data_IF_886577738470
#
_entry.id   IF_886577738470
#
_cell.length_a   1.000
_cell.length_b   1.000
_cell.length_c   1.000
_cell.angle_alpha   90.00
_cell.angle_beta   90.00
_cell.angle_gamma   90.00
#
_symmetry.space_group_name_H-M   'P 1'
#
loop_
_entity.id
_entity.type
_entity.pdbx_description
1 polymer ?
#
# COMPACT_ATOMS: atom_id res chain seq x y z
N UNK A 1 -2.34 2.20 17.38
CA UNK A 1 -1.49 1.76 16.62
C UNK A 1 0.12 1.88 16.38
N UNK A 2 1.17 0.65 16.53
CA UNK A 2 2.14 1.00 16.50
C UNK A 2 2.34 0.28 14.92
N UNK A 3 2.97 1.30 14.35
CA UNK A 3 3.71 0.61 13.20
C UNK A 3 5.19 0.35 13.51
N UNK A 4 6.85 -0.19 12.89
CA UNK A 4 7.57 0.38 13.55
C UNK A 4 8.41 1.66 12.94
N UNK A 5 9.92 2.19 13.00
CA UNK A 5 10.36 3.02 12.30
C UNK A 5 10.43 2.59 11.07
N UNK A 6 11.01 1.28 11.06
CA UNK A 6 11.19 0.46 9.97
C UNK A 6 10.05 0.57 8.67
N UNK A 7 8.52 0.27 9.64
CA UNK A 7 7.69 0.00 8.48
C UNK A 7 7.20 2.09 8.29
N UNK A 8 7.48 2.49 8.85
CA UNK A 8 6.89 3.87 8.74
C UNK A 8 8.13 3.91 7.06
N UNK A 9 9.64 3.71 7.80
CA UNK A 9 10.47 3.70 6.10
C UNK A 9 9.80 3.40 5.51
N UNK A 10 9.27 2.17 4.74
CA UNK A 10 8.75 1.73 3.92
C UNK A 10 7.45 2.31 3.57
N UNK A 11 6.45 2.49 4.31
CA UNK A 11 4.96 3.54 3.48
C UNK A 11 5.88 4.59 2.94
N UNK A 12 6.86 5.75 3.86
CA UNK A 12 7.84 6.57 2.67
C UNK A 12 8.18 5.96 1.09
N UNK A 13 8.79 5.22 1.29
CA UNK A 13 8.98 4.60 0.02
C UNK A 13 8.07 4.43 -0.64
N UNK A 14 6.88 3.34 -0.35
CA UNK A 14 5.84 3.04 -1.45
C UNK A 14 5.09 4.66 -1.72
N UNK A 15 5.41 5.98 -0.75
CA UNK A 15 4.79 6.91 -1.27
C UNK A 15 5.54 7.37 -2.63
N UNK A 16 6.80 7.47 -2.31
CA UNK A 16 7.84 7.73 -3.58
C UNK A 16 7.73 6.95 -4.75
N UNK A 17 7.18 5.90 -5.03
CA UNK A 17 6.92 4.88 -5.91
C UNK A 17 5.41 5.44 -6.25
N UNK A 18 4.83 5.56 -5.70
CA UNK A 18 3.61 6.30 -5.84
C UNK A 18 3.44 7.39 -7.01
N UNK A 19 3.49 8.44 -5.90
CA UNK A 19 4.00 10.08 -6.41
C UNK A 19 4.76 10.12 -8.05
N UNK A 20 5.38 8.79 -8.63
CA UNK A 20 6.37 8.78 -9.58
C UNK A 20 5.21 8.41 -10.84
N UNK A 21 4.13 7.50 -10.90
CA UNK A 21 3.20 7.63 -11.79
C UNK A 21 1.37 7.72 -11.24
N UNK A 22 1.44 8.49 -10.31
CA UNK A 22 -0.15 8.38 -9.92
C UNK A 22 -0.88 7.24 -9.43
N UNK A 23 -0.03 5.92 -9.19
CA UNK A 23 -0.46 4.68 -8.84
C UNK A 23 0.47 3.86 -8.06
N UNK A 24 0.30 2.82 -7.76
CA UNK A 24 1.09 1.92 -7.33
C UNK A 24 0.29 -0.01 -7.44
N UNK A 25 0.90 -1.08 -8.20
CA UNK A 25 0.34 -2.00 -7.87
C UNK A 25 0.48 -2.61 -6.61
N UNK A 26 -0.63 -3.74 -6.35
CA UNK A 26 -0.04 -3.88 -5.02
C UNK A 26 1.13 -4.99 -5.02
N UNK A 27 1.40 -5.42 -6.38
CA UNK A 27 2.04 -7.00 -6.63
C UNK A 27 3.32 -6.47 -6.95
N UNK A 28 3.53 -5.13 -7.27
CA UNK A 28 5.13 -4.45 -7.50
C UNK A 28 5.15 -4.03 -5.83
N UNK A 29 4.56 -3.19 -5.27
CA UNK A 29 4.96 -3.18 -4.06
C UNK A 29 5.65 -4.19 -3.26
N UNK A 30 4.47 -5.59 -3.03
CA UNK A 30 4.87 -6.53 -2.20
C UNK A 30 6.35 -7.13 -3.12
N UNK A 31 6.71 -7.04 -4.11
CA UNK A 31 7.74 -7.62 -4.94
C UNK A 31 8.70 -6.57 -4.45
N UNK A 32 9.09 -5.56 -4.60
CA UNK A 32 9.94 -4.66 -4.18
C UNK A 32 10.51 -4.23 -2.91
N UNK A 33 9.17 -4.43 -2.14
CA UNK A 33 9.75 -4.39 -0.94
C UNK A 33 10.48 -5.94 -0.25
N UNK A 34 9.93 -6.87 -0.60
CA UNK A 34 10.86 -7.94 -0.48
C UNK A 34 11.93 -8.00 -1.02
N UNK A 35 12.42 -7.65 -2.21
CA UNK A 35 13.74 -7.64 -2.39
C UNK A 35 14.63 -6.22 -1.99
N UNK A 36 14.25 -5.23 -1.44
CA UNK A 36 14.67 -3.99 -1.25
C UNK A 36 14.77 -3.98 0.72
N UNK A 37 13.76 -4.33 1.39
CA UNK A 37 14.12 -4.20 3.00
C UNK A 37 13.68 -6.03 3.01
N UNK A 38 13.29 -7.53 2.54
CA UNK A 38 13.59 -8.38 2.86
C UNK A 38 12.14 -8.98 3.36
N UNK A 39 12.26 -10.40 3.06
CA UNK A 39 10.64 -11.18 2.87
C UNK A 39 9.72 -11.23 4.23
N UNK A 40 10.68 -10.72 5.69
CA UNK A 40 9.79 -10.11 6.90
C UNK A 40 9.09 -9.18 6.79
N UNK A 41 9.11 -8.17 5.54
CA UNK A 41 8.37 -6.98 5.62
C UNK A 41 6.57 -7.43 4.39
N UNK A 42 6.59 -8.67 4.35
CA UNK A 42 5.68 -9.28 3.36
C UNK A 42 4.90 -11.09 3.74
N UNK A 43 3.96 -11.21 3.12
CA UNK A 43 3.42 -12.62 3.81
C UNK A 43 2.80 -12.63 2.59
N UNK A 44 2.86 -14.03 2.11
CA UNK A 44 1.92 -14.84 1.19
C UNK A 44 0.60 -15.28 1.86
N UNK A 45 -0.37 -14.71 1.00
CA UNK A 45 -1.98 -15.01 1.93
C UNK A 45 -2.34 -15.78 1.12
N UNK A 46 -3.20 -16.38 1.34
CA UNK A 46 -4.37 -17.91 1.38
C UNK A 46 -4.28 -18.46 -0.29
N UNK A 47 -3.86 -17.56 -1.00
CA UNK A 47 -3.69 -17.84 -2.41
C UNK A 47 -1.90 -18.04 -3.01
N UNK A 48 -1.15 -18.02 -2.15
CA UNK A 48 0.09 -17.82 -2.60
C UNK A 48 0.86 -16.76 -3.34
N UNK A 49 0.12 -15.51 -3.09
CA UNK A 49 0.37 -14.40 -3.35
C UNK A 49 0.82 -13.40 -2.33
N UNK A 50 2.50 -12.48 -2.43
CA UNK A 50 2.92 -11.85 -2.20
C UNK A 50 2.08 -10.85 -1.71
N UNK A 51 1.95 -10.17 -0.48
CA UNK A 51 0.77 -8.95 0.29
C UNK A 51 1.94 -8.25 1.43
N UNK A 52 1.60 -7.01 1.14
CA UNK A 52 2.41 -5.65 2.54
C UNK A 52 2.21 -6.28 3.41
N UNK A 53 2.72 -6.26 4.39
CA UNK A 53 2.04 -6.59 6.44
C UNK A 53 1.44 -5.08 6.47
N UNK A 54 0.53 -5.54 7.25
CA UNK A 54 -0.64 -4.57 7.42
C UNK A 54 0.11 -3.74 8.63
N UNK A 55 1.23 -3.74 9.40
CA UNK A 55 1.90 -1.99 10.47
C UNK A 55 2.43 -1.29 8.79
N UNK A 56 2.96 -1.37 7.68
CA UNK A 56 3.53 -0.81 6.47
C UNK A 56 2.04 -0.35 5.97
N UNK A 57 0.38 -0.95 5.67
CA UNK A 57 -0.15 -0.71 4.92
C UNK A 57 -1.19 0.57 5.63
N UNK A 58 -1.07 0.52 6.89
CA UNK A 58 -1.59 1.66 7.57
C UNK A 58 -0.85 2.60 8.13
N UNK A 59 0.63 2.67 7.96
CA UNK A 59 1.55 3.89 8.04
C UNK A 59 1.00 4.48 6.74
N UNK A 60 1.40 3.52 5.54
CA UNK A 60 1.28 4.31 4.02
C UNK A 60 -0.10 4.97 4.15
N UNK A 61 -0.97 4.37 4.57
CA UNK A 61 -2.35 4.79 4.57
C UNK A 61 -2.57 6.27 5.72
N UNK A 62 -2.23 6.50 6.30
CA UNK A 62 -1.84 7.59 7.27
C UNK A 62 -1.25 8.65 7.00
N UNK A 63 -0.25 8.50 5.55
CA UNK A 63 0.38 9.54 4.63
C UNK A 63 -0.45 10.23 3.67
N UNK A 64 -1.30 8.90 3.51
CA UNK A 64 -2.60 8.99 1.81
C UNK A 64 -3.90 8.84 2.41
N UNK A 65 -4.46 9.33 3.09
CA UNK A 65 -5.79 9.57 3.41
C UNK A 65 -6.83 10.13 2.91
N UNK A 66 -6.33 11.19 2.78
CA UNK A 66 -7.22 12.29 2.11
C UNK A 66 -6.98 11.93 0.63
N UNK A 67 -5.80 11.70 -0.36
CA UNK A 67 -5.90 11.77 -1.98
C UNK A 67 -5.82 10.34 -2.50
N UNK A 68 -5.52 9.28 -1.57
CA UNK A 68 -4.77 7.93 -2.57
C UNK A 68 -6.46 6.59 -2.04
N UNK A 69 -6.73 5.99 -2.73
CA UNK A 69 -7.38 4.79 -2.19
C UNK A 69 -6.85 3.59 -3.07
N UNK A 70 -7.41 2.63 -2.41
CA UNK A 70 -6.97 1.01 -2.85
C UNK A 70 -8.60 0.43 -3.39
N UNK A 71 -7.95 0.32 -5.05
CA UNK A 71 -8.64 -0.15 -6.06
C UNK A 71 -8.90 -1.15 -5.54
N UNK A 72 -9.66 -2.41 -5.22
CA UNK A 72 -9.82 -4.25 -5.05
C UNK A 72 -9.96 -4.44 -6.90
N UNK A 73 -10.70 -3.89 -7.65
CA UNK A 73 -11.10 -4.53 -9.45
C UNK A 73 -9.92 -4.55 -9.88
N UNK A 74 -8.97 -3.32 -9.35
CA UNK A 74 -7.36 -3.61 -10.10
C UNK A 74 -5.90 -3.79 -9.15
N UNK A 75 -6.15 -4.09 -7.46
CA UNK A 75 -5.09 -4.29 -7.13
C UNK A 75 -3.97 -3.60 -6.80
N UNK A 76 -4.20 -2.07 -6.48
CA UNK A 76 -3.48 -0.98 -7.07
C UNK A 76 -4.37 0.16 -6.29
N UNK A 77 -3.43 0.37 -5.74
CA UNK A 77 -3.46 2.00 -5.18
C UNK A 77 -3.43 3.19 -6.06
N UNK A 78 -4.27 3.93 -6.36
CA UNK A 78 -4.46 5.70 -7.55
C UNK A 78 -5.43 6.45 -6.63
N UNK A 79 -5.55 8.14 -7.21
CA UNK A 79 -5.85 8.50 -6.60
C UNK A 79 -7.43 8.65 -6.38
N UNK A 80 -7.79 9.04 -5.66
CA UNK A 80 -9.33 9.27 -4.85
C UNK A 80 -9.84 10.36 -5.97
N UNK A 81 -10.84 9.90 -6.56
CA UNK A 81 -11.85 10.30 -7.52
C UNK A 81 -13.21 11.42 -6.54
N UNK A 82 -14.19 11.76 -7.01
CA UNK A 82 -15.29 12.61 -6.37
C UNK A 82 -16.25 11.58 -6.21
N UNK A 83 -16.05 10.06 -6.76
CA UNK A 83 -17.12 8.95 -6.68
C UNK A 83 -16.41 8.16 -5.38
N UNK A 84 -15.10 8.32 -4.99
CA UNK A 84 -14.62 7.41 -3.89
C UNK A 84 -15.33 8.30 -2.36
N UNK A 85 -16.12 7.74 -1.55
CA UNK A 85 -16.37 8.09 0.05
C UNK A 85 -15.60 8.52 0.61
N UNK A 86 -15.50 10.15 1.57
CA UNK A 86 -14.37 10.03 2.36
C UNK A 86 -14.46 8.91 3.66
N UNK A 87 -13.05 8.78 3.69
CA UNK A 87 -13.39 7.89 5.42
C UNK A 87 -12.73 6.13 4.28
N UNK A 88 -13.58 5.78 4.03
CA UNK A 88 -13.10 3.92 3.68
C UNK A 88 -12.98 3.74 2.61
N UNK A 89 -11.88 2.71 2.43
CA UNK A 89 -12.15 1.28 0.84
C UNK A 89 -12.78 1.71 -0.11
N UNK A 90 -12.77 1.59 -1.34
CA UNK A 90 -13.93 1.61 -2.10
C UNK A 90 -13.95 0.55 -2.52
N UNK A 91 -14.27 -0.45 -1.96
CA UNK A 91 -15.45 -2.05 -2.44
C UNK A 91 -16.13 -1.54 -3.36
N UNK A 92 -15.98 -1.07 -5.01
CA UNK A 92 -16.54 -1.77 -5.56
C UNK A 92 -16.77 -3.52 -6.61
#
# INVERSE_FOLDING_TARGET
MTWTDEDMSIAQWMLAEYKKKDYLPQALAAREIRLIFGETHVYQNRHGNWAVNKPILEAFKTLTVEYVVWSRSFQLWRPRTAQDLPGIRVSR
#
